data_IF_464084933435
#
_entry.id   IF_464084933435
#
_cell.length_a   1.000
_cell.length_b   1.000
_cell.length_c   1.000
_cell.angle_alpha   90.00
_cell.angle_beta   90.00
_cell.angle_gamma   90.00
#
_symmetry.space_group_name_H-M   'P 1'
#
loop_
_entity.id
_entity.type
_entity.pdbx_description
1 polymer ?
#
# COMPACT_ATOMS: atom_id res chain seq x y z
N UNK A 1 -18.10 -8.64 50.58
CA UNK A 1 -17.44 -7.60 49.84
C UNK A 1 -16.53 -8.08 48.75
N UNK A 2 -16.93 -8.65 47.69
CA UNK A 2 -15.62 -9.29 46.85
C UNK A 2 -15.59 -8.98 44.98
N UNK A 3 -15.52 -7.61 45.60
CA UNK A 3 -15.70 -6.87 43.79
C UNK A 3 -14.00 -6.37 43.74
N UNK A 4 -13.36 -6.51 44.92
CA UNK A 4 -12.05 -5.62 44.64
C UNK A 4 -11.03 -6.72 44.12
N UNK A 5 -11.23 -8.12 44.34
CA UNK A 5 -10.17 -9.33 44.20
C UNK A 5 -10.03 -9.19 42.74
N UNK A 6 -11.22 -9.53 41.46
CA UNK A 6 -11.21 -9.46 40.77
C UNK A 6 -10.73 -8.71 39.44
N UNK A 7 -10.95 -7.25 39.81
CA UNK A 7 -10.06 -6.25 39.28
C UNK A 7 -8.90 -5.82 39.71
N UNK A 8 -8.70 -6.49 40.51
CA UNK A 8 -6.84 -6.38 41.15
C UNK A 8 -6.24 -7.19 40.40
N UNK A 9 -6.58 -8.94 40.14
CA UNK A 9 -6.27 -10.06 39.80
C UNK A 9 -6.01 -9.84 37.86
N UNK A 10 -6.88 -8.95 37.65
CA UNK A 10 -6.77 -8.52 36.11
C UNK A 10 -5.61 -7.77 35.60
N UNK A 11 -5.96 -6.60 36.42
CA UNK A 11 -4.33 -5.61 36.39
C UNK A 11 -3.05 -6.50 36.88
N UNK A 12 -2.87 -7.05 37.90
CA UNK A 12 -1.89 -7.73 38.11
C UNK A 12 -1.13 -9.00 36.64
N UNK A 13 -2.28 -9.58 36.36
CA UNK A 13 -1.98 -10.35 35.18
C UNK A 13 -1.91 -9.49 33.60
N UNK A 14 -2.61 -8.46 33.43
CA UNK A 14 -1.86 -7.87 32.35
C UNK A 14 -0.79 -6.77 32.74
N UNK A 15 -0.15 -6.91 33.78
CA UNK A 15 0.94 -6.21 34.05
C UNK A 15 2.00 -7.18 33.88
N UNK A 16 2.20 -8.50 34.03
CA UNK A 16 2.98 -9.69 33.80
C UNK A 16 2.99 -9.72 32.45
N UNK A 17 2.06 -9.71 32.17
CA UNK A 17 1.76 -10.22 30.32
C UNK A 17 2.27 -8.69 29.02
N UNK A 18 2.01 -7.33 30.08
CA UNK A 18 2.94 -6.21 29.01
C UNK A 18 4.24 -6.69 29.54
N UNK A 19 5.29 -6.73 30.63
CA UNK A 19 6.41 -7.24 30.92
C UNK A 19 6.92 -8.22 30.15
N UNK A 20 6.39 -8.87 30.04
CA UNK A 20 7.02 -10.73 29.31
C UNK A 20 6.79 -10.16 27.84
N UNK A 21 6.13 -9.12 27.32
CA UNK A 21 5.76 -8.82 25.92
C UNK A 21 7.48 -7.76 25.94
N UNK A 22 7.64 -6.98 26.65
CA UNK A 22 8.59 -5.73 26.66
C UNK A 22 9.85 -6.83 26.54
N UNK A 23 9.92 -7.80 27.66
CA UNK A 23 11.70 -8.70 27.36
C UNK A 23 11.34 -9.29 25.68
N UNK A 24 10.65 -9.77 25.58
CA UNK A 24 10.39 -10.30 24.09
C UNK A 24 10.52 -9.15 22.86
N UNK A 25 10.00 -8.50 22.73
CA UNK A 25 10.33 -7.10 22.21
C UNK A 25 12.17 -6.64 22.58
N UNK A 26 12.67 -6.76 23.42
CA UNK A 26 14.18 -6.51 23.78
C UNK A 26 14.50 -7.24 23.00
N UNK A 27 14.63 -8.89 23.01
CA UNK A 27 15.29 -10.08 22.45
C UNK A 27 14.98 -10.29 21.03
N UNK A 28 14.24 -8.86 20.29
CA UNK A 28 13.90 -9.36 18.78
C UNK A 28 13.61 -10.27 18.06
N UNK A 29 12.90 -10.97 19.08
CA UNK A 29 12.07 -12.36 18.53
C UNK A 29 10.57 -12.14 18.54
N UNK A 30 9.75 -10.83 18.74
CA UNK A 30 8.57 -11.14 18.55
C UNK A 30 7.94 -12.19 17.57
N UNK A 31 7.20 -12.67 18.11
CA UNK A 31 6.65 -13.42 17.52
C UNK A 31 4.94 -12.76 16.89
N UNK A 32 4.92 -13.11 15.97
CA UNK A 32 2.95 -12.44 14.78
C UNK A 32 2.37 -12.86 16.49
N UNK A 33 2.46 -14.05 17.23
CA UNK A 33 1.29 -14.20 17.62
C UNK A 33 0.90 -13.16 18.70
N UNK A 34 2.16 -13.29 19.17
CA UNK A 34 2.44 -12.07 20.48
C UNK A 34 1.60 -10.62 20.18
N UNK A 35 2.30 -10.26 18.69
CA UNK A 35 1.57 -8.60 18.58
C UNK A 35 -0.10 -8.65 18.31
N UNK A 36 -0.30 -9.97 18.14
CA UNK A 36 -2.02 -10.40 17.90
C UNK A 36 -2.61 -10.08 18.95
N UNK A 37 -2.28 -10.80 20.12
CA UNK A 37 -2.68 -10.66 21.84
C UNK A 37 -2.21 -9.18 22.21
N UNK A 38 -1.59 -8.41 21.68
CA UNK A 38 -1.23 -7.59 22.93
C UNK A 38 -2.38 -6.45 21.77
N UNK A 39 -2.61 -6.91 20.82
CA UNK A 39 -3.20 -5.62 19.66
C UNK A 39 -5.05 -6.16 20.46
N UNK A 40 -5.41 -7.59 20.91
CA UNK A 40 -6.48 -7.64 21.64
C UNK A 40 -6.96 -6.40 22.78
N UNK A 41 -6.02 -6.07 23.55
CA UNK A 41 -6.08 -5.34 24.69
C UNK A 41 -5.67 -4.06 24.59
N UNK A 42 -6.74 -2.85 25.02
CA UNK A 42 -6.28 -1.71 24.95
C UNK A 42 -5.01 -1.07 25.38
N UNK A 43 -4.89 -1.77 26.80
CA UNK A 43 -3.36 -1.51 27.67
C UNK A 43 -2.40 -1.93 27.36
N UNK A 44 -2.73 -2.72 26.22
CA UNK A 44 -1.12 -3.54 25.62
C UNK A 44 -0.52 -2.84 24.13
N UNK A 45 -2.12 -2.27 23.54
CA UNK A 45 -1.48 -1.78 22.25
C UNK A 45 -0.62 -0.39 21.96
N UNK A 46 0.32 -0.21 23.03
CA UNK A 46 1.25 0.56 22.47
C UNK A 46 2.01 -0.37 22.83
N UNK A 47 2.33 -1.98 23.14
CA UNK A 47 3.40 -2.57 23.04
C UNK A 47 3.76 -2.54 20.75
N UNK A 48 2.51 -2.77 19.98
CA UNK A 48 2.20 -2.95 19.12
C UNK A 48 3.30 -2.14 18.39
N UNK A 49 2.88 -0.58 19.06
CA UNK A 49 3.16 0.75 18.31
C UNK A 49 5.06 0.80 18.69
N UNK A 50 5.90 0.42 19.75
CA UNK A 50 6.39 0.37 20.39
C UNK A 50 7.64 -0.54 19.62
N UNK A 51 6.99 -1.63 19.00
CA UNK A 51 7.31 -3.01 18.41
C UNK A 51 7.81 -2.31 16.90
N UNK A 52 6.82 -1.90 16.55
CA UNK A 52 6.85 -0.79 14.76
C UNK A 52 7.51 0.22 14.69
N UNK A 53 8.02 1.03 15.82
CA UNK A 53 8.92 2.13 15.93
C UNK A 53 10.25 1.86 15.69
N UNK A 54 10.73 0.25 16.21
CA UNK A 54 12.02 0.15 16.62
C UNK A 54 12.33 -0.15 15.06
N UNK A 55 11.29 -1.13 14.31
CA UNK A 55 11.29 -2.03 13.11
C UNK A 55 11.42 -0.91 12.04
N UNK A 56 10.86 0.17 12.59
CA UNK A 56 11.28 1.61 11.49
C UNK A 56 12.41 2.11 11.33
N UNK A 57 12.72 1.98 12.63
CA UNK A 57 14.69 2.94 13.06
C UNK A 57 15.43 1.63 12.25
N UNK A 58 15.13 0.51 12.35
CA UNK A 58 16.11 -0.08 12.10
C UNK A 58 16.21 0.02 10.22
N UNK A 59 14.77 -0.09 9.62
CA UNK A 59 14.91 0.28 8.52
C UNK A 59 15.44 1.48 8.08
N UNK A 60 15.73 2.70 8.44
CA UNK A 60 16.19 3.86 8.93
C UNK A 60 17.83 3.60 9.01
N UNK A 61 18.36 2.88 9.86
CA UNK A 61 19.68 2.32 9.73
C UNK A 61 20.42 1.96 8.46
N UNK A 62 19.74 1.15 7.63
CA UNK A 62 19.93 0.49 6.43
C UNK A 62 20.14 1.63 5.13
N UNK A 63 21.44 1.47 4.36
CA UNK A 63 21.69 2.58 3.59
C UNK A 63 21.21 2.28 2.10
N UNK A 64 21.21 1.10 1.74
CA UNK A 64 21.02 0.36 0.48
C UNK A 64 19.66 -0.06 0.71
N UNK A 65 18.86 0.67 -0.67
CA UNK A 65 17.39 0.18 -0.81
C UNK A 65 17.49 -1.26 -1.20
N UNK A 66 18.17 -2.61 -2.07
CA UNK A 66 18.23 -3.49 -1.57
C UNK A 66 17.97 -4.21 0.13
N UNK A 67 18.84 -3.85 1.00
CA UNK A 67 18.85 -4.43 2.41
C UNK A 67 18.10 -4.13 2.68
N UNK A 68 17.04 -2.96 2.47
CA UNK A 68 15.24 -2.01 3.24
C UNK A 68 14.39 -2.98 2.20
N UNK A 69 14.25 -3.44 1.20
CA UNK A 69 13.36 -4.35 0.91
C UNK A 69 13.20 -5.81 0.93
N UNK A 70 14.67 -5.97 1.75
CA UNK A 70 14.64 -7.23 2.12
C UNK A 70 14.54 -7.33 3.86
N UNK A 71 14.66 -6.26 4.54
CA UNK A 71 14.13 -6.08 5.77
C UNK A 71 12.73 -5.95 5.77
N UNK A 72 11.95 -5.40 4.87
CA UNK A 72 10.65 -5.30 4.54
C UNK A 72 9.69 -6.56 4.20
N UNK A 73 10.53 -6.97 3.23
CA UNK A 73 10.38 -8.63 3.10
C UNK A 73 9.79 -9.61 4.33
N UNK A 74 10.92 -9.07 5.37
CA UNK A 74 11.63 -10.41 6.20
C UNK A 74 10.24 -9.91 7.60
N UNK A 75 9.86 -8.16 7.89
CA UNK A 75 9.19 -7.92 8.45
C UNK A 75 7.36 -7.89 8.44
N UNK A 76 6.94 -8.25 6.82
CA UNK A 76 5.99 -8.46 6.43
C UNK A 76 5.31 -9.40 7.40
N UNK A 77 5.54 -10.75 7.32
CA UNK A 77 5.20 -11.70 7.93
C UNK A 77 4.59 -11.76 9.45
N UNK A 78 5.62 -10.74 10.30
CA UNK A 78 5.56 -10.73 11.27
C UNK A 78 4.14 -9.55 11.71
N UNK A 79 3.47 -8.44 11.14
CA UNK A 79 2.68 -7.27 11.18
C UNK A 79 1.50 -8.23 10.35
N UNK A 80 1.61 -9.17 8.99
CA UNK A 80 0.23 -9.15 8.53
C UNK A 80 -0.51 -9.72 9.10
N UNK A 81 -0.30 -10.85 10.28
CA UNK A 81 -1.71 -11.21 10.63
C UNK A 81 -2.13 -10.37 12.08
N UNK A 82 -1.69 -9.53 12.35
CA UNK A 82 -2.38 -7.64 13.11
C UNK A 82 -3.03 -7.18 11.82
N UNK A 83 -2.61 -7.28 10.89
CA UNK A 83 -3.23 -6.51 9.69
C UNK A 83 -5.02 -7.22 9.64
N UNK A 84 -4.46 -8.48 9.02
CA UNK A 84 -5.88 -9.59 9.24
C UNK A 84 -7.33 -9.40 10.07
N UNK A 85 -6.36 -9.73 11.34
CA UNK A 85 -7.09 -9.50 12.90
C UNK A 85 -7.67 -8.36 12.67
N UNK A 86 -7.16 -7.06 12.52
CA UNK A 86 -7.57 -5.77 12.36
C UNK A 86 -9.18 -5.47 11.55
N UNK A 87 -8.58 -6.07 10.32
CA UNK A 87 -9.31 -6.48 9.05
C UNK A 87 -10.94 -7.19 9.58
N UNK A 88 -10.33 -8.67 10.18
CA UNK A 88 -11.57 -9.03 10.26
C UNK A 88 -12.71 -8.48 11.38
N UNK A 89 -12.17 -7.86 12.94
CA UNK A 89 -12.71 -7.14 14.27
C UNK A 89 -14.22 -6.30 13.24
N UNK A 90 -13.40 -5.12 12.05
CA UNK A 90 -14.57 -4.07 11.63
C UNK A 90 -14.29 -2.80 12.72
N UNK A 91 -13.38 -2.58 13.31
CA UNK A 91 -12.92 -1.57 14.00
C UNK A 91 -12.44 -0.72 12.85
N UNK A 92 -12.45 0.40 13.42
CA UNK A 92 -11.97 1.83 12.39
C UNK A 92 -11.08 2.93 13.18
N UNK A 93 -9.73 3.10 13.24
CA UNK A 93 -9.33 3.59 13.89
C UNK A 93 -7.68 3.74 12.91
N UNK A 94 -6.85 4.69 12.88
CA UNK A 94 -5.64 5.40 12.51
C UNK A 94 -4.89 3.79 12.49
N UNK A 95 -4.16 2.97 12.01
CA UNK A 95 -3.88 1.40 12.06
C UNK A 95 -2.16 1.50 11.36
N UNK A 96 -1.22 2.21 12.10
CA UNK A 96 -0.27 2.03 11.61
C UNK A 96 0.52 0.89 10.63
N UNK A 97 0.25 -0.48 11.63
CA UNK A 97 0.80 -1.60 10.90
C UNK A 97 -0.28 -1.70 9.51
N UNK A 98 -1.37 -1.74 9.10
CA UNK A 98 -2.02 -1.57 7.99
C UNK A 98 -1.50 -0.71 6.76
N UNK A 99 -0.79 0.71 7.35
CA UNK A 99 -0.32 1.71 6.65
C UNK A 99 0.81 0.77 5.86
N UNK A 100 1.89 0.87 6.91
CA UNK A 100 3.38 0.12 6.77
C UNK A 100 3.09 -0.58 6.01
N UNK A 101 2.30 -2.15 6.38
CA UNK A 101 2.23 -3.04 5.32
C UNK A 101 1.57 -3.38 4.28
N UNK A 102 1.03 -2.03 3.53
CA UNK A 102 0.24 -1.56 2.08
C UNK A 102 1.33 -1.17 1.41
N UNK A 103 2.21 -0.40 2.47
CA UNK A 103 3.57 0.16 1.44
C UNK A 103 4.71 -0.56 1.23
N UNK A 104 5.16 -1.56 2.55
CA UNK A 104 5.75 -2.49 2.39
C UNK A 104 5.25 -4.16 1.81
N UNK A 105 4.18 -4.27 1.51
CA UNK A 105 3.84 -5.33 0.00
C UNK A 105 3.97 -4.27 -1.44
N UNK A 106 3.95 -3.33 -1.37
CA UNK A 106 4.30 -2.87 -2.84
C UNK A 106 5.83 -2.58 -3.29
N UNK A 107 6.41 -2.17 -2.10
CA UNK A 107 8.22 -2.51 -2.27
C UNK A 107 8.54 -3.86 -2.31
N UNK A 108 7.98 -4.79 -2.12
CA UNK A 108 8.42 -6.11 -1.84
C UNK A 108 8.09 -6.40 -3.35
N UNK A 109 7.25 -5.82 -4.00
CA UNK A 109 6.40 -6.66 -4.94
C UNK A 109 5.17 -7.83 -4.74
N UNK A 110 4.76 -7.86 -3.61
CA UNK A 110 3.40 -8.56 -3.32
C UNK A 110 2.53 -7.70 -3.49
N UNK A 111 2.17 -7.52 -5.31
CA UNK A 111 1.27 -6.75 -5.66
C UNK A 111 -0.49 -6.91 -5.11
N UNK A 112 -0.71 -8.16 -4.89
CA UNK A 112 -2.23 -8.68 -4.66
C UNK A 112 -1.99 -8.51 -3.40
N UNK A 113 -1.19 -8.23 -2.96
CA UNK A 113 -1.48 -8.11 -0.92
C UNK A 113 -1.35 -6.43 -0.91
N UNK A 114 -0.40 -6.15 -1.90
CA UNK A 114 -0.78 -4.40 -1.95
C UNK A 114 -2.01 -4.14 -1.75
N UNK A 115 -2.71 -4.09 -2.98
CA UNK A 115 -3.71 -3.78 -3.40
C UNK A 115 -5.03 -4.01 -2.63
N UNK A 116 -4.75 -5.13 -2.26
CA UNK A 116 -6.14 -6.24 -1.19
C UNK A 116 -5.85 -4.97 0.24
N UNK A 117 -4.59 -4.79 0.11
CA UNK A 117 -4.79 -3.67 1.41
C UNK A 117 -4.60 -2.12 1.07
N UNK A 118 -4.55 -1.61 0.20
CA UNK A 118 -4.43 -0.22 -0.33
C UNK A 118 -6.08 -0.26 -0.39
N UNK A 119 -6.86 -1.16 -0.80
CA UNK A 119 -8.30 -0.61 -0.92
C UNK A 119 -8.88 -0.55 0.27
N UNK A 120 -8.40 -1.24 1.31
CA UNK A 120 -9.31 -1.32 2.54
C UNK A 120 -8.81 -0.04 3.25
N UNK A 121 -7.45 0.10 3.08
CA UNK A 121 -6.90 1.21 4.43
C UNK A 121 -7.33 2.70 3.41
N UNK A 122 -7.98 2.90 1.77
CA UNK A 122 -8.59 4.18 1.21
C UNK A 122 -10.04 4.14 1.58
N UNK A 123 -10.36 2.63 2.22
CA UNK A 123 -11.77 2.88 2.43
C UNK A 123 -12.28 3.52 3.88
N UNK A 124 -11.13 2.87 4.58
CA UNK A 124 -11.00 3.82 5.68
C UNK A 124 -10.26 4.90 6.39
N UNK A 125 -10.39 5.71 5.16
CA UNK A 125 -8.86 6.63 4.77
C UNK A 125 -8.02 6.91 6.13
N UNK A 126 -7.51 5.96 6.01
CA UNK A 126 -6.24 6.00 6.75
C UNK A 126 -5.12 6.73 6.31
N UNK A 127 -4.47 7.81 7.52
CA UNK A 127 -3.20 8.44 6.97
C UNK A 127 -1.89 7.79 6.40
N UNK A 128 -1.55 8.75 5.80
CA UNK A 128 0.16 8.35 5.36
C UNK A 128 0.75 8.79 6.32
N UNK A 129 1.84 8.52 6.70
CA UNK A 129 3.23 8.61 7.84
C UNK A 129 3.31 10.20 7.36
N UNK A 130 3.62 11.00 8.72
CA UNK A 130 3.89 12.28 8.63
C UNK A 130 4.85 13.18 7.43
N UNK A 131 5.69 12.23 6.96
CA UNK A 131 7.32 12.57 6.55
C UNK A 131 6.57 12.58 4.77
N UNK A 132 5.26 12.42 4.43
CA UNK A 132 4.92 11.96 2.61
C UNK A 132 3.98 13.45 2.90
N UNK A 133 4.78 14.36 3.27
CA UNK A 133 3.87 15.90 3.06
C UNK A 133 2.95 16.10 2.39
N UNK A 134 3.03 15.78 0.79
CA UNK A 134 2.46 16.15 -0.48
C UNK A 134 1.34 15.10 -1.45
N UNK A 135 1.27 13.61 -0.54
CA UNK A 135 0.03 13.15 -1.07
C UNK A 135 -0.82 12.31 0.12
N UNK A 136 -2.36 12.28 -0.19
CA UNK A 136 -2.83 10.90 0.13
C UNK A 136 -2.46 9.61 0.00
N UNK A 137 -2.94 8.95 0.71
CA UNK A 137 -2.43 7.34 0.43
C UNK A 137 -2.91 7.27 -0.97
N UNK A 138 -4.52 7.44 -1.22
CA UNK A 138 -4.36 6.55 -2.62
C UNK A 138 -3.51 7.18 -4.01
N UNK A 139 -3.56 8.39 -3.91
CA UNK A 139 -2.57 9.38 -5.07
C UNK A 139 -0.87 8.48 -4.39
N UNK A 140 -0.89 8.14 -3.38
CA UNK A 140 0.97 7.54 -3.05
C UNK A 140 0.85 5.97 -4.04
N UNK A 141 -0.41 4.96 -3.40
CA UNK A 141 -0.21 3.98 -3.67
C UNK A 141 -0.51 3.63 -5.76
N UNK A 142 -1.59 4.69 -6.39
CA UNK A 142 -1.39 5.09 -7.51
C UNK A 142 -0.05 5.64 -8.22
N UNK A 143 0.40 5.77 -7.69
CA UNK A 143 2.04 6.66 -8.33
C UNK A 143 3.09 5.00 -8.28
N UNK A 144 3.18 4.24 -6.91
CA UNK A 144 3.52 3.36 -6.50
C UNK A 144 3.04 2.03 -7.47
N UNK A 145 1.96 1.62 -7.47
CA UNK A 145 1.31 1.03 -9.29
C UNK A 145 1.53 1.13 -10.27
N UNK A 146 1.70 2.55 -10.70
CA UNK A 146 2.54 2.93 -11.65
C UNK A 146 3.74 2.61 -12.17
N UNK A 147 4.41 2.96 -11.40
CA UNK A 147 6.15 2.47 -11.11
C UNK A 147 6.20 1.13 -11.12
N UNK A 148 5.30 0.14 -10.76
CA UNK A 148 5.25 -1.57 -10.82
C UNK A 148 4.83 -1.27 -11.88
N UNK A 149 3.75 -1.07 -12.40
CA UNK A 149 3.42 -1.31 -14.06
C UNK A 149 4.36 -0.92 -15.06
N UNK A 150 4.96 -0.04 -15.13
CA UNK A 150 5.86 0.46 -15.78
C UNK A 150 6.97 -0.38 -15.83
N UNK A 151 7.66 -1.30 -14.72
CA UNK A 151 8.40 -2.14 -14.60
C UNK A 151 8.33 -3.17 -15.19
N UNK A 152 7.11 -3.54 -15.12
CA UNK A 152 6.55 -4.66 -15.86
C UNK A 152 6.48 -5.10 -17.29
N UNK A 153 5.96 -3.50 -17.90
CA UNK A 153 5.76 -3.16 -19.20
C UNK A 153 7.75 -3.78 -20.12
N UNK A 154 8.57 -2.47 -19.70
CA UNK A 154 9.57 -2.77 -19.69
C UNK A 154 10.30 -4.49 -19.57
N UNK A 155 9.92 -5.10 -18.72
CA UNK A 155 10.49 -6.98 -18.95
C UNK A 155 9.40 -7.67 -19.68
N UNK A 156 8.44 -6.86 -20.67
CA UNK A 156 7.67 -7.74 -20.93
C UNK A 156 6.60 -8.53 -20.75
N UNK A 157 6.61 -8.36 -19.30
CA UNK A 157 5.76 -8.72 -18.06
C UNK A 157 4.30 -8.30 -18.28
N UNK A 158 3.27 -9.11 -17.39
CA UNK A 158 1.95 -8.48 -17.50
C UNK A 158 2.05 -7.74 -16.44
N UNK A 159 0.80 -6.16 -16.38
CA UNK A 159 0.26 -5.62 -15.49
C UNK A 159 -1.29 -5.76 -15.30
N UNK A 160 -1.80 -6.62 -15.49
CA UNK A 160 -2.92 -7.20 -15.30
C UNK A 160 -2.80 -8.54 -14.30
N UNK A 161 -3.94 -8.40 -13.23
CA UNK A 161 -5.29 -7.81 -13.34
C UNK A 161 -4.88 -6.92 -12.75
N UNK A 162 -3.76 -6.37 -11.85
CA UNK A 162 -3.52 -5.12 -11.13
C UNK A 162 -3.78 -3.68 -11.20
N UNK A 163 -3.22 -3.69 -12.66
CA UNK A 163 -2.87 -1.86 -13.11
C UNK A 163 -4.53 -2.34 -13.47
N UNK A 164 -5.05 -2.40 -13.99
CA UNK A 164 -6.37 -2.68 -14.50
C UNK A 164 -7.63 -2.17 -13.43
N UNK A 165 -7.42 -2.92 -12.42
CA UNK A 165 -8.32 -2.80 -11.32
C UNK A 165 -7.94 -1.29 -10.67
N UNK A 166 -6.38 -0.89 -10.75
CA UNK A 166 -5.97 0.24 -9.80
C UNK A 166 -6.62 1.44 -10.89
N UNK A 167 -6.70 1.47 -12.33
CA UNK A 167 -7.22 2.17 -13.95
C UNK A 167 -8.60 2.39 -13.03
N UNK A 168 -9.31 1.18 -12.65
CA UNK A 168 -10.80 1.00 -12.90
C UNK A 168 -10.84 2.00 -11.03
N UNK A 169 -10.31 1.88 -10.48
CA UNK A 169 -10.55 2.75 -8.89
C UNK A 169 -10.78 3.77 -9.16
N UNK A 170 -9.74 4.69 -10.03
CA UNK A 170 -9.30 6.02 -9.91
C UNK A 170 -10.22 6.66 -10.96
N UNK A 171 -10.68 5.91 -12.05
CA UNK A 171 -11.98 6.05 -13.33
C UNK A 171 -13.53 6.41 -12.19
N UNK A 172 -13.85 5.47 -11.72
CA UNK A 172 -14.94 5.26 -11.02
C UNK A 172 -15.15 6.20 -9.63
N UNK A 173 -14.29 7.03 -9.32
CA UNK A 173 -13.70 8.05 -8.58
C UNK A 173 -13.93 7.00 -7.19
N UNK A 174 -13.89 6.16 -7.30
CA UNK A 174 -13.91 5.03 -5.85
C UNK A 174 -12.26 5.48 -4.96
N UNK A 175 -11.54 5.77 -5.69
CA UNK A 175 -10.14 6.54 -5.47
C UNK A 175 -10.04 8.28 -6.04
N UNK A 176 -10.28 8.92 -5.11
CA UNK A 176 -10.21 10.06 -5.65
C UNK A 176 -9.23 10.91 -5.47
N UNK A 177 -8.32 10.58 -6.56
CA UNK A 177 -7.06 11.10 -7.17
C UNK A 177 -7.41 12.29 -7.37
N UNK A 178 -6.92 13.46 -7.34
CA UNK A 178 -6.68 14.90 -7.67
C UNK A 178 -5.04 15.34 -8.41
N UNK A 179 -4.18 14.63 -8.12
CA UNK A 179 -2.99 14.65 -8.66
C UNK A 179 -3.06 14.65 -10.48
N UNK A 180 -2.64 15.70 -10.71
CA UNK A 180 -2.60 15.39 -12.44
C UNK A 180 -1.54 15.02 -12.83
N UNK A 181 0.17 15.05 -12.26
CA UNK A 181 0.74 14.29 -12.91
C UNK A 181 0.53 12.72 -12.94
N UNK A 182 0.22 11.96 -11.28
CA UNK A 182 -0.17 10.71 -11.24
C UNK A 182 -1.26 10.35 -12.02
N UNK A 183 -2.38 10.65 -11.71
CA UNK A 183 -3.24 10.30 -13.49
C UNK A 183 -2.77 10.27 -14.54
N UNK A 184 -2.13 11.68 -15.15
CA UNK A 184 -1.50 11.17 -16.47
C UNK A 184 -0.07 10.02 -16.53
N UNK A 185 0.20 9.57 -15.51
CA UNK A 185 0.89 8.68 -15.27
C UNK A 185 0.41 7.46 -15.40
N UNK A 186 -0.65 7.11 -14.32
CA UNK A 186 -1.47 6.30 -14.61
C UNK A 186 -2.06 5.73 -16.47
N UNK A 187 -2.66 6.85 -16.94
CA UNK A 187 -3.36 6.47 -18.07
C UNK A 187 -2.58 6.08 -18.71
N UNK A 188 -0.96 6.89 -18.94
CA UNK A 188 -0.31 6.77 -19.68
C UNK A 188 0.34 5.50 -19.75
N UNK A 189 0.44 4.51 -18.56
CA UNK A 189 1.13 3.11 -18.56
C UNK A 189 0.00 2.63 -19.02
N UNK A 190 -1.33 2.46 -18.84
CA UNK A 190 -2.39 1.98 -19.29
C UNK A 190 -2.58 1.29 -20.60
N UNK A 191 -2.34 2.86 -21.13
CA UNK A 191 -2.36 2.91 -23.07
C UNK A 191 -1.08 2.54 -23.21
N UNK A 192 0.19 2.10 -22.89
CA UNK A 192 1.10 1.37 -23.40
C UNK A 192 1.29 -0.15 -23.31
N UNK A 193 0.09 -0.66 -22.24
CA UNK A 193 -0.21 -1.74 -22.53
C UNK A 193 -1.37 -2.27 -23.76
N UNK A 194 -2.37 -1.50 -23.55
CA UNK A 194 -3.10 -1.40 -24.29
C UNK A 194 -2.85 -0.99 -25.75
N UNK A 195 -1.64 -0.30 -26.24
CA UNK A 195 -0.97 -0.44 -27.72
C UNK A 195 -0.02 -1.72 -27.90
N UNK A 196 0.48 -2.13 -26.91
CA UNK A 196 1.40 -3.28 -26.99
C UNK A 196 0.43 -5.28 -27.04
N UNK A 197 -0.71 -4.52 -26.70
CA UNK A 197 -2.20 -5.77 -27.01
C UNK A 197 -2.42 -5.69 -28.42
N UNK A 198 -1.91 -4.53 -29.06
CA UNK A 198 -2.76 -4.33 -30.47
C UNK A 198 -4.06 -3.63 -30.41
N UNK A 199 -4.52 -3.14 -29.24
CA UNK A 199 -6.18 -2.69 -28.56
C UNK A 199 -6.19 -1.24 -29.03
N UNK A 200 -5.83 -0.79 -30.69
CA UNK A 200 -5.50 0.24 -30.82
C UNK A 200 -6.72 1.76 -30.49
N UNK A 201 -7.59 1.06 -30.19
CA UNK A 201 -8.83 2.30 -29.82
C UNK A 201 -8.99 2.45 -28.20
N UNK A 202 -8.44 1.35 -27.40
CA UNK A 202 -8.29 1.27 -26.03
C UNK A 202 -7.07 2.48 -25.61
N UNK A 203 -6.04 2.28 -26.62
CA UNK A 203 -4.90 2.90 -26.38
C UNK A 203 -4.07 4.21 -26.47
N UNK A 204 -5.63 4.76 -27.24
CA UNK A 204 -5.69 6.30 -28.10
C UNK A 204 -6.38 6.41 -26.81
N UNK A 205 -7.92 5.96 -26.45
CA UNK A 205 -8.71 6.91 -25.09
C UNK A 205 -7.62 6.88 -23.85
N UNK A 206 -6.79 5.88 -23.58
CA UNK A 206 -5.74 6.39 -22.38
C UNK A 206 -5.18 7.23 -22.68
N UNK A 207 -4.49 6.90 -23.65
CA UNK A 207 -3.44 8.22 -24.43
C UNK A 207 -4.16 9.83 -23.82
N UNK A 208 -5.16 9.83 -24.20
CA UNK A 208 -6.38 11.01 -24.57
C UNK A 208 -6.73 10.97 -23.31
N UNK A 209 -7.06 10.49 -21.97
CA UNK A 209 -6.82 11.08 -20.76
C UNK A 209 -5.96 11.20 -20.35
N UNK A 210 -4.42 10.64 -20.30
CA UNK A 210 -2.98 10.82 -19.32
C UNK A 210 -2.46 12.61 -20.23
N UNK A 211 -3.64 13.12 -21.79
CA UNK A 211 -3.20 13.87 -21.94
C UNK A 211 -3.67 15.27 -21.19
N UNK A 212 -5.62 14.86 -21.49
CA UNK A 212 -6.51 16.03 -20.42
C UNK A 212 -6.25 16.11 -19.06
N UNK A 213 -5.40 14.85 -18.21
CA UNK A 213 -5.18 14.87 -17.13
C UNK A 213 -3.63 16.29 -16.58
N UNK A 214 -2.95 15.77 -17.58
CA UNK A 214 -1.66 16.96 -17.44
C UNK A 214 -1.10 17.46 -19.19
N UNK A 215 -1.95 18.27 -19.59
CA UNK A 215 -2.02 19.06 -20.98
C UNK A 215 -0.78 19.35 -21.05
N UNK A 216 -0.21 19.04 -22.19
CA UNK A 216 1.18 19.35 -22.83
C UNK A 216 2.00 18.41 -22.22
N UNK A 217 2.26 17.93 -20.99
CA UNK A 217 3.34 16.96 -19.97
C UNK A 217 2.81 15.81 -19.57
N UNK A 218 2.00 15.22 -20.76
CA UNK A 218 1.75 13.64 -20.77
C UNK A 218 2.58 12.50 -21.74
N UNK A 219 3.49 13.55 -22.46
CA UNK A 219 4.69 12.90 -23.18
C UNK A 219 3.83 11.74 -24.13
N UNK A 220 2.56 11.58 -25.27
CA UNK A 220 1.66 10.95 -25.45
C UNK A 220 1.77 11.58 -27.19
N UNK A 221 1.62 12.79 -27.21
CA UNK A 221 1.08 13.63 -28.30
C UNK A 221 1.94 12.61 -29.74
N UNK A 222 3.42 11.95 -29.79
CA UNK A 222 3.51 11.44 -30.95
C UNK A 222 2.93 9.97 -31.43
N UNK A 223 2.92 9.68 -29.46
CA UNK A 223 1.87 8.33 -29.84
C UNK A 223 0.93 8.18 -30.30
N UNK A 224 0.11 9.24 -29.85
CA UNK A 224 -1.39 9.48 -30.42
C UNK A 224 -1.46 9.79 -31.85
N UNK A 225 -0.45 10.81 -32.26
CA UNK A 225 -0.60 10.61 -33.61
C UNK A 225 -0.07 9.74 -34.83
N UNK A 226 0.71 8.44 -34.53
CA UNK A 226 1.07 7.35 -34.86
C UNK A 226 -0.71 6.56 -34.98
N UNK A 227 -0.58 6.49 -33.55
CA UNK A 227 -2.52 5.64 -33.42
C UNK A 227 -3.10 6.00 -34.54
N UNK A 228 -3.44 7.26 -34.55
CA UNK A 228 -5.15 8.05 -35.28
C UNK A 228 -4.48 7.77 -36.60
N UNK A 229 -3.40 7.65 -37.26
CA UNK A 229 -2.92 7.11 -38.52
C UNK A 229 -3.12 5.67 -38.74
N UNK A 230 -2.91 5.10 -37.57
CA UNK A 230 -3.30 3.82 -37.90
C UNK A 230 -4.60 3.25 -37.93
N UNK A 231 -5.40 3.91 -37.46
CA UNK A 231 -7.16 4.17 -37.23
C UNK A 231 -7.60 4.18 -38.47
N UNK A 232 -6.86 5.53 -39.39
CA UNK A 232 -7.64 5.74 -40.52
C UNK A 232 -7.43 4.93 -41.37
N UNK A 233 -5.81 4.56 -41.72
CA UNK A 233 -5.53 3.48 -42.72
C UNK A 233 -6.58 2.48 -42.30
N UNK A 234 -6.75 1.70 -41.00
CA UNK A 234 -7.63 0.46 -40.86
C UNK A 234 -9.36 0.67 -41.27
N UNK A 235 -9.32 1.78 -41.53
CA UNK A 235 -11.09 1.95 -41.76
C UNK A 235 -11.53 1.88 -43.07
#
# INVERSE_FOLDING_TARGET
MPFITLQHQAKCKAKVKAEKIQEDLEQGTVEPEILVEAAEDDSSRDLVQISLDRDLELLKERADIKEKIELKRQLLPKYLPLVEMYRGKGERYQNWPLVYCTIWALDVGQIETALKLAKFAVEQQQKLPSFFKSADLQTFMVEGFHDWALEQFKQNGSASPYLDEVVQLVKTETWPVTNTIVLSKLYKVAGMFAERAGEIKAAVSWFEAAEESNPGKAGVKTRLQVLYKKIENNS
#
